data_IF_949958476696
#
_entry.id   IF_949958476696
#
_cell.length_a   1.000
_cell.length_b   1.000
_cell.length_c   1.000
_cell.angle_alpha   90.00
_cell.angle_beta   90.00
_cell.angle_gamma   90.00
#
_symmetry.space_group_name_H-M   'P 1'
#
loop_
_entity.id
_entity.type
_entity.pdbx_description
1 polymer ?
#
# COMPACT_ATOMS: atom_id res chain seq x y z
N UNK A 1 0.41 5.41 -6.01
CA UNK A 1 1.16 4.18 -6.39
C UNK A 1 0.69 3.06 -7.15
N UNK A 2 1.33 2.22 -7.75
CA UNK A 2 0.27 1.10 -8.09
C UNK A 2 -0.03 0.15 -7.03
N UNK A 3 -0.09 0.29 -5.78
CA UNK A 3 -0.23 -0.96 -4.92
C UNK A 3 -0.93 -0.07 -3.36
N UNK A 4 -0.34 0.97 -3.08
CA UNK A 4 -1.18 2.12 -1.97
C UNK A 4 -2.45 2.42 -2.46
N UNK A 5 -3.11 2.89 -3.67
CA UNK A 5 -4.42 3.07 -4.44
C UNK A 5 -5.55 1.66 -4.10
N UNK A 6 -4.81 0.87 -4.58
CA UNK A 6 -5.93 -0.44 -4.00
C UNK A 6 -5.61 -1.10 -2.58
N UNK A 7 -4.41 -0.61 -1.70
CA UNK A 7 -4.56 -0.99 -0.26
C UNK A 7 -5.66 -0.06 0.45
N UNK A 8 -5.77 0.99 -0.22
CA UNK A 8 -6.76 2.17 0.62
C UNK A 8 -8.14 1.25 0.41
N UNK A 9 -8.50 1.15 -0.95
CA UNK A 9 -9.75 0.66 -1.40
C UNK A 9 -10.20 -0.92 -0.62
N UNK A 10 -9.21 -1.21 -1.00
CA UNK A 10 -9.43 -2.58 0.30
C UNK A 10 -9.70 -2.68 1.44
N UNK A 11 -9.18 -1.40 2.20
CA UNK A 11 -9.28 -1.26 3.87
C UNK A 11 -10.60 -0.73 3.79
N UNK A 12 -10.97 0.24 3.31
CA UNK A 12 -12.32 1.26 2.63
C UNK A 12 -13.36 -0.09 3.13
N UNK A 13 -13.25 -1.05 1.93
CA UNK A 13 -14.23 -2.16 1.24
C UNK A 13 -14.47 -2.73 2.78
N UNK A 14 -13.38 -2.81 3.68
CA UNK A 14 -13.92 -3.96 4.88
C UNK A 14 -14.30 -3.13 6.05
N UNK A 15 -14.24 -1.67 6.21
CA UNK A 15 -15.25 -0.98 7.10
C UNK A 15 -13.86 -0.37 7.85
N UNK A 16 -12.68 -0.18 7.53
CA UNK A 16 -11.24 0.48 8.44
C UNK A 16 -11.72 2.59 7.97
N UNK A 17 -11.76 2.92 9.31
CA UNK A 17 -11.10 4.43 8.76
C UNK A 17 -9.45 4.28 8.23
N UNK A 18 -9.81 4.66 7.37
CA UNK A 18 -7.99 4.97 6.44
C UNK A 18 -7.46 5.99 6.28
N UNK A 19 -6.25 6.37 6.96
CA UNK A 19 -4.71 7.23 6.74
C UNK A 19 -4.12 6.72 5.52
N UNK A 20 -4.07 7.72 4.94
CA UNK A 20 -3.05 7.45 3.57
C UNK A 20 -1.84 8.43 3.60
N UNK A 21 -0.58 8.07 3.67
CA UNK A 21 0.91 9.28 3.38
C UNK A 21 0.58 9.51 2.04
N UNK A 22 0.96 10.60 1.60
CA UNK A 22 1.44 10.67 0.41
C UNK A 22 2.04 12.39 0.28
N UNK A 23 2.38 12.97 -0.75
CA UNK A 23 2.34 14.30 -1.25
C UNK A 23 1.19 15.14 -0.70
N UNK A 24 1.59 16.11 -0.82
CA UNK A 24 0.39 17.28 -1.06
C UNK A 24 -0.13 17.41 -2.44
N UNK A 25 0.25 16.74 -3.68
CA UNK A 25 -0.42 17.18 -4.73
C UNK A 25 -1.57 15.61 -4.75
N UNK A 26 -1.00 14.63 -3.88
CA UNK A 26 -1.76 13.28 -4.02
C UNK A 26 -3.13 13.55 -3.21
N UNK A 27 -3.10 14.29 -2.31
CA UNK A 27 -4.16 14.45 -1.17
C UNK A 27 -5.48 14.69 -1.75
N UNK A 28 -5.60 15.27 -2.72
CA UNK A 28 -6.96 15.07 -3.22
C UNK A 28 -7.53 13.68 -4.06
N UNK A 29 -6.48 13.32 -4.37
CA UNK A 29 -6.53 11.80 -5.13
C UNK A 29 -7.17 10.74 -3.61
N UNK A 30 -6.09 11.16 -2.64
CA UNK A 30 -6.22 9.92 -1.50
C UNK A 30 -8.03 10.32 -0.83
N UNK A 31 -8.45 11.63 -0.83
CA UNK A 31 -9.96 12.04 -0.56
C UNK A 31 -10.74 11.17 -1.11
N UNK A 32 -10.16 11.24 -2.95
CA UNK A 32 -11.57 10.41 -3.53
C UNK A 32 -11.94 9.25 -3.50
N UNK A 33 -10.66 8.90 -3.25
CA UNK A 33 -10.72 7.03 -2.61
C UNK A 33 -11.48 6.87 -1.03
N UNK A 34 -11.90 7.82 -0.27
CA UNK A 34 -12.54 7.54 1.21
C UNK A 34 -11.96 7.51 2.18
N UNK A 35 -10.17 8.26 2.30
CA UNK A 35 -9.24 8.11 3.16
C UNK A 35 -8.67 9.38 3.38
N UNK A 36 -8.00 9.70 4.46
CA UNK A 36 -7.75 10.62 5.69
C UNK A 36 -5.95 11.08 4.70
N UNK A 37 -5.93 12.06 3.87
CA UNK A 37 -4.88 11.82 3.18
C UNK A 37 -3.63 12.52 4.82
N UNK A 38 -2.50 12.36 4.80
CA UNK A 38 -1.11 12.80 5.37
C UNK A 38 0.14 12.83 4.52
N UNK A 39 0.57 14.41 4.28
CA UNK A 39 1.64 14.81 3.82
C UNK A 39 3.02 14.44 4.62
N UNK A 40 3.65 13.27 4.14
CA UNK A 40 4.61 12.92 4.87
C UNK A 40 6.12 13.97 4.56
N UNK A 41 5.28 14.95 3.73
CA UNK A 41 7.14 15.87 3.61
C UNK A 41 7.05 16.94 4.65
N UNK A 42 5.55 17.15 5.04
CA UNK A 42 5.78 18.16 6.22
C UNK A 42 5.40 18.00 7.58
N UNK A 43 4.95 16.35 7.35
CA UNK A 43 4.46 15.78 8.53
C UNK A 43 5.09 14.68 9.56
N UNK A 44 5.79 14.87 10.26
CA UNK A 44 6.99 13.58 11.17
C UNK A 44 5.54 12.53 11.75
N UNK A 45 6.07 11.39 11.84
CA UNK A 45 5.33 10.32 12.04
C UNK A 45 4.69 10.32 13.35
N UNK A 46 5.10 10.83 14.48
CA UNK A 46 4.91 11.36 16.12
C UNK A 46 3.66 12.36 15.88
N UNK A 47 4.13 13.60 14.79
CA UNK A 47 3.13 14.42 14.69
C UNK A 47 1.61 13.89 14.35
N UNK A 48 1.66 13.10 13.47
CA UNK A 48 0.24 12.39 12.82
C UNK A 48 -0.35 11.40 13.31
N UNK A 49 0.65 10.57 14.51
CA UNK A 49 0.32 9.79 15.32
C UNK A 49 -0.31 10.25 16.20
N UNK A 50 -0.53 11.60 16.35
CA UNK A 50 -0.58 12.10 17.73
C UNK A 50 -1.89 12.78 17.82
N UNK A 51 -1.83 13.63 16.12
CA UNK A 51 -3.35 14.30 15.39
C UNK A 51 -4.19 13.14 15.10
N UNK A 52 -3.92 12.01 15.10
CA UNK A 52 -5.43 11.17 14.45
C UNK A 52 -6.02 9.85 15.35
N UNK A 53 -4.75 9.64 16.10
CA UNK A 53 -4.86 8.36 17.34
C UNK A 53 -4.47 9.00 18.52
N UNK A 54 -4.91 10.33 18.86
CA UNK A 54 -4.40 10.50 20.75
C UNK A 54 -3.21 9.97 20.61
N UNK A 55 -2.26 9.78 19.93
CA UNK A 55 -0.93 9.18 20.35
C UNK A 55 -0.91 7.69 20.52
N UNK A 56 -1.95 7.09 20.80
CA UNK A 56 -2.30 5.34 20.65
C UNK A 56 -1.57 4.42 19.04
N UNK A 57 -1.44 5.58 18.32
CA UNK A 57 -1.05 4.50 16.69
C UNK A 57 -2.49 3.59 16.35
N UNK A 58 -1.88 3.54 15.29
CA UNK A 58 -3.22 3.00 14.22
C UNK A 58 -2.82 1.29 14.56
N UNK A 59 -3.84 0.93 14.13
CA UNK A 59 -4.20 -0.83 14.80
C UNK A 59 -3.22 -1.69 13.69
N UNK A 60 -3.04 -0.98 12.45
CA UNK A 60 -2.94 -1.97 11.32
C UNK A 60 -1.93 -0.64 10.27
N UNK A 61 -0.83 -0.98 10.35
CA UNK A 61 -0.07 -0.31 9.50
C UNK A 61 0.74 -0.98 8.17
N UNK A 62 0.11 -0.52 6.80
CA UNK A 62 0.50 -1.38 6.17
C UNK A 62 1.45 -0.30 4.98
N UNK A 63 2.56 -0.86 5.41
CA UNK A 63 4.21 -0.13 4.17
C UNK A 63 4.21 -1.22 3.12
N UNK A 64 4.12 -0.09 1.99
CA UNK A 64 4.31 -0.54 0.51
C UNK A 64 5.32 0.13 -0.06
N UNK A 65 6.62 0.58 0.84
CA UNK A 65 7.77 1.45 0.68
C UNK A 65 9.03 0.74 0.84
N UNK A 66 9.08 0.28 1.78
CA UNK A 66 10.34 -0.51 2.74
C UNK A 66 11.24 0.70 3.11
N UNK A 67 12.61 -0.09 3.57
CA UNK A 67 13.35 0.67 4.06
C UNK A 67 13.17 1.99 5.46
N UNK A 68 13.34 3.18 5.22
CA UNK A 68 12.86 3.97 6.39
C UNK A 68 11.90 4.01 6.94
N UNK A 69 10.88 3.85 5.91
CA UNK A 69 9.43 3.72 5.60
C UNK A 69 9.06 2.87 6.86
N UNK A 70 9.56 1.68 6.47
CA UNK A 70 9.33 0.65 6.97
C UNK A 70 9.37 0.72 8.58
N UNK A 71 10.87 1.47 8.58
CA UNK A 71 11.07 1.71 10.18
C UNK A 71 10.27 2.78 10.98
N UNK A 72 9.87 3.87 10.10
CA UNK A 72 8.47 4.89 10.66
C UNK A 72 7.39 4.18 10.98
N UNK A 73 7.03 3.01 10.31
CA UNK A 73 5.93 2.15 10.85
C UNK A 73 6.01 1.67 12.02
N UNK A 74 7.29 0.77 12.19
CA UNK A 74 7.28 0.58 13.64
C UNK A 74 6.95 1.48 14.88
N UNK A 75 7.05 2.77 14.93
CA UNK A 75 6.85 4.16 15.32
C UNK A 75 5.26 4.31 15.98
N UNK A 76 4.22 4.18 13.77
CA UNK A 76 2.95 4.33 14.16
C UNK A 76 2.18 3.71 14.73
N UNK A 77 2.35 2.24 14.52
CA UNK A 77 1.64 1.29 14.97
C UNK A 77 1.19 1.44 16.58
N UNK A 78 -0.08 0.79 16.70
CA UNK A 78 -0.72 0.99 17.80
C UNK A 78 0.02 0.11 19.16
N UNK A 79 0.13 0.44 20.64
CA UNK A 79 0.48 -0.27 21.52
C UNK A 79 -0.09 -2.04 21.66
N UNK A 80 0.63 -3.09 21.50
CA UNK A 80 0.27 -4.60 22.28
C UNK A 80 -0.67 -4.85 21.00
N UNK A 81 -1.62 -4.17 21.00
CA UNK A 81 -2.90 -4.67 19.84
C UNK A 81 -2.41 -4.59 18.29
N UNK A 82 -1.45 -3.73 18.21
CA UNK A 82 -0.90 -3.01 16.37
C UNK A 82 -0.29 -4.18 15.73
N UNK A 83 -0.31 -4.21 14.64
CA UNK A 83 0.13 -4.77 13.20
C UNK A 83 0.46 -4.34 12.37
N UNK A 84 2.20 -4.61 12.19
CA UNK A 84 2.89 -3.69 10.78
C UNK A 84 2.34 -4.75 9.81
N UNK A 85 2.55 -4.12 8.77
CA UNK A 85 2.75 -5.35 7.71
C UNK A 85 3.33 -4.96 6.58
N UNK A 86 4.21 -5.63 5.94
CA UNK A 86 5.08 -4.83 4.33
C UNK A 86 5.05 -6.36 3.64
N UNK A 87 5.30 -5.28 2.11
CA UNK A 87 5.40 -6.10 0.98
C UNK A 87 6.54 -5.54 0.41
N UNK A 88 7.51 -4.98 1.16
CA UNK A 88 8.79 -4.69 1.12
C UNK A 88 9.94 -4.75 1.85
N UNK A 89 10.07 -5.92 3.40
CA UNK A 89 10.78 -5.91 4.21
C UNK A 89 12.51 -6.29 3.79
N UNK A 90 12.67 -5.70 2.71
CA UNK A 90 14.20 -6.02 2.09
C UNK A 90 15.06 -5.23 3.47
N UNK A 91 16.27 -6.07 3.63
CA UNK A 91 17.19 -5.08 3.90
C UNK A 91 17.30 -5.22 5.67
N UNK A 92 17.78 -4.89 6.52
CA UNK A 92 18.23 -4.36 8.18
C UNK A 92 17.32 -3.49 8.77
N UNK A 93 16.50 -3.83 9.54
CA UNK A 93 15.44 -2.82 10.21
C UNK A 93 15.86 -3.46 11.50
N UNK A 94 15.60 -2.46 12.36
CA UNK A 94 15.79 -2.04 14.16
C UNK A 94 14.13 -2.77 14.27
N UNK A 95 13.92 -3.69 14.95
CA UNK A 95 12.63 -4.19 15.69
C UNK A 95 12.69 -3.59 17.11
N UNK A 96 13.79 -2.75 18.20
CA UNK A 96 13.38 -2.40 19.06
C UNK A 96 12.08 -1.18 19.23
N UNK A 97 11.83 -0.13 18.17
CA UNK A 97 10.65 0.56 18.26
C UNK A 97 9.06 -0.42 18.41
N UNK A 98 9.20 -1.80 17.60
CA UNK A 98 8.19 -2.47 17.53
C UNK A 98 8.29 -3.19 18.63
N UNK A 99 9.31 -4.10 19.42
CA UNK A 99 9.16 -4.18 20.32
C UNK A 99 8.31 -3.29 21.43
N UNK A 100 9.22 -2.53 21.90
CA UNK A 100 8.93 -1.50 22.66
C UNK A 100 7.09 -1.31 22.95
N UNK A 101 6.48 -1.37 21.67
CA UNK A 101 5.34 -1.11 21.25
C UNK A 101 4.43 -2.44 21.63
N UNK A 102 5.90 -3.74 21.73
CA UNK A 102 4.49 -5.52 21.98
C UNK A 102 3.92 -5.40 20.61
N UNK A 103 4.31 -4.92 19.43
CA UNK A 103 3.11 -5.22 18.10
C UNK A 103 3.68 -6.07 17.42
N UNK A 104 2.91 -6.29 16.36
CA UNK A 104 3.20 -7.78 15.29
C UNK A 104 3.68 -7.29 14.62
N UNK A 105 4.50 -7.33 13.77
CA UNK A 105 4.70 -7.37 12.69
C UNK A 105 4.79 -8.81 11.15
N UNK A 106 4.57 -8.71 10.74
CA UNK A 106 4.66 -9.86 8.81
C UNK A 106 5.13 -9.50 7.92
N UNK A 107 5.49 -9.87 7.28
CA UNK A 107 6.04 -9.61 5.69
C UNK A 107 5.12 -10.94 5.02
N UNK A 108 4.73 -9.69 3.44
CA UNK A 108 3.64 -10.34 2.36
C UNK A 108 4.98 -10.95 1.37
N UNK A 109 5.10 -11.95 0.53
CA UNK A 109 5.40 -12.78 -0.64
C UNK A 109 4.91 -13.26 -1.25
N UNK A 110 4.32 -12.74 -2.07
CA UNK A 110 2.84 -12.69 -3.31
C UNK A 110 3.70 -14.09 -3.80
N UNK A 111 5.39 -13.74 -4.22
CA UNK A 111 5.78 -14.98 -5.46
C UNK A 111 5.66 -16.25 -4.76
N UNK A 112 6.02 -16.24 -3.37
CA UNK A 112 6.21 -17.48 -2.54
C UNK A 112 5.20 -18.75 -2.94
N UNK A 113 3.74 -18.36 -2.76
CA UNK A 113 2.75 -19.64 -3.25
C UNK A 113 2.96 -20.01 -4.78
N UNK A 114 3.27 -19.05 -5.57
CA UNK A 114 3.77 -19.22 -6.95
C UNK A 114 4.78 -20.46 -7.55
N UNK A 115 6.10 -19.71 -6.59
CA UNK A 115 7.13 -20.95 -6.52
C UNK A 115 7.32 -21.98 -5.98
N UNK A 116 6.38 -22.17 -4.85
CA UNK A 116 6.16 -23.37 -4.29
C UNK A 116 4.98 -24.35 -4.41
N UNK A 117 4.30 -23.83 -5.24
CA UNK A 117 2.64 -24.66 -5.37
C UNK A 117 2.31 -24.46 -3.81
N UNK A 118 2.05 -23.64 -2.78
CA UNK A 118 1.58 -24.04 -1.32
C UNK A 118 0.66 -22.94 -1.66
N UNK A 119 -0.04 -23.37 -0.98
CA UNK A 119 -1.55 -21.71 -0.24
C UNK A 119 -1.91 -21.27 -1.91
N UNK A 120 -1.58 -22.11 -3.46
CA UNK A 120 -2.06 -21.53 -4.04
C UNK A 120 -4.28 -20.94 -4.21
N UNK A 121 -4.27 -21.97 -3.97
CA UNK A 121 -5.87 -21.71 -3.79
C UNK A 121 -6.44 -20.53 -2.45
N UNK A 122 -5.78 -20.57 -1.63
CA UNK A 122 -6.43 -18.68 -1.09
C UNK A 122 -5.84 -17.75 -2.24
N UNK A 123 -4.66 -17.97 -2.94
CA UNK A 123 -4.95 -16.58 -3.65
C UNK A 123 -5.86 -16.71 -4.66
N UNK A 124 -6.18 -17.93 -4.97
CA UNK A 124 -7.36 -17.70 -5.95
C UNK A 124 -8.71 -17.26 -5.00
N UNK A 125 -8.70 -17.52 -3.99
CA UNK A 125 -9.83 -16.65 -2.75
C UNK A 125 -9.74 -15.40 -2.58
N UNK A 126 -8.62 -14.98 -2.75
CA UNK A 126 -8.44 -13.65 -2.48
C UNK A 126 -9.04 -12.91 -4.31
N UNK A 127 -8.67 -13.79 -4.96
CA UNK A 127 -8.50 -12.60 -6.75
C UNK A 127 -10.19 -12.75 -6.78
N UNK A 128 -10.91 -13.68 -6.09
CA UNK A 128 -12.59 -13.92 -6.55
C UNK A 128 -13.27 -12.56 -5.83
N UNK A 129 -12.29 -12.66 -4.33
CA UNK A 129 -13.20 -11.33 -3.43
C UNK A 129 -12.33 -9.91 -4.07
N UNK A 130 -11.32 -9.64 -4.61
CA UNK A 130 -11.12 -8.45 -5.17
C UNK A 130 -12.21 -8.46 -6.62
N UNK A 131 -12.28 -9.55 -7.35
CA UNK A 131 -13.31 -9.81 -8.55
C UNK A 131 -14.76 -9.05 -7.91
N UNK A 132 -14.87 -9.47 -6.76
CA UNK A 132 -16.24 -9.17 -6.01
C UNK A 132 -16.70 -7.73 -6.29
N UNK A 133 -15.38 -7.11 -5.50
CA UNK A 133 -15.19 -5.57 -5.35
C UNK A 133 -15.09 -5.05 -6.14
N UNK A 134 -14.51 -5.24 -7.25
CA UNK A 134 -14.39 -4.63 -8.23
C UNK A 134 -15.68 -4.19 -9.17
N UNK A 135 -16.13 -5.69 -9.74
CA UNK A 135 -17.61 -5.66 -10.05
C UNK A 135 -18.73 -4.63 -9.32
N UNK A 136 -18.59 -4.84 -8.08
CA UNK A 136 -19.19 -3.56 -6.98
C UNK A 136 -18.88 -2.63 -7.00
N UNK A 137 -18.20 -1.88 -8.08
CA UNK A 137 -17.44 -0.86 -7.98
C UNK A 137 -16.97 -0.03 -6.82
N UNK A 138 -16.38 -1.41 -5.86
CA UNK A 138 -15.62 -0.57 -4.90
C UNK A 138 -14.27 -0.83 -4.96
N UNK A 139 -13.80 -0.92 -5.74
CA UNK A 139 -12.01 -1.52 -6.33
C UNK A 139 -12.04 -1.18 -7.96
N UNK A 140 -11.54 -0.10 -7.40
CA UNK A 140 -11.11 0.87 -9.33
C UNK A 140 -9.89 0.94 -9.20
N UNK A 141 -9.14 0.04 -10.36
CA UNK A 141 -8.03 0.41 -10.27
C UNK A 141 -7.69 1.79 -11.16
N UNK A 142 -6.48 2.31 -10.95
CA UNK A 142 -5.81 4.32 -11.88
C UNK A 142 -5.10 3.20 -12.25
N UNK A 143 -5.63 3.73 -13.88
CA UNK A 143 -4.53 3.66 -15.26
C UNK A 143 -3.90 4.92 -15.21
N UNK A 144 -2.40 4.71 -15.44
CA UNK A 144 -1.83 6.03 -15.94
C UNK A 144 -2.70 6.20 -17.53
N UNK A 145 -2.73 7.39 -18.06
CA UNK A 145 -3.29 7.85 -19.20
C UNK A 145 -2.68 7.46 -20.05
N UNK A 146 -1.26 7.62 -20.03
CA UNK A 146 -0.34 7.03 -21.64
C UNK A 146 -0.73 5.87 -21.84
N UNK A 147 -1.47 5.85 -23.35
CA UNK A 147 -1.33 4.47 -24.02
C UNK A 147 0.22 3.92 -24.38
N UNK A 148 0.33 2.64 -24.34
CA UNK A 148 1.36 2.07 -25.29
C UNK A 148 1.03 0.44 -26.01
N UNK A 149 1.79 0.40 -26.64
CA UNK A 149 1.65 -1.17 -27.25
C UNK A 149 2.74 -1.89 -27.29
N UNK A 150 2.99 -3.36 -27.74
CA UNK A 150 3.96 -4.02 -28.00
C UNK A 150 5.59 -3.43 -28.39
N UNK A 151 5.11 -2.33 -29.71
CA UNK A 151 6.34 -1.55 -30.01
C UNK A 151 6.95 -0.58 -29.26
N UNK A 152 5.79 0.16 -27.77
CA UNK A 152 6.52 1.30 -27.07
C UNK A 152 6.44 0.55 -25.71
N UNK A 153 6.60 -0.98 -25.46
CA UNK A 153 6.96 -1.37 -24.30
C UNK A 153 8.14 -0.56 -23.11
N UNK A 154 9.33 -0.48 -24.19
CA UNK A 154 10.68 0.62 -23.58
C UNK A 154 10.10 1.51 -23.18
N UNK A 155 9.44 2.09 -23.34
CA UNK A 155 8.89 3.61 -23.56
C UNK A 155 7.70 3.10 -22.05
N UNK A 156 7.16 2.39 -21.72
CA UNK A 156 6.35 1.92 -20.53
C UNK A 156 7.11 1.64 -19.41
N UNK A 157 8.27 1.01 -19.68
CA UNK A 157 8.95 0.27 -18.38
C UNK A 157 9.59 1.80 -18.26
N UNK A 158 10.54 2.68 -19.16
CA UNK A 158 11.18 3.96 -18.51
C UNK A 158 9.79 4.26 -17.65
N UNK A 159 8.75 4.89 -17.90
CA UNK A 159 8.14 5.28 -17.61
C UNK A 159 8.14 5.17 -15.87
N UNK A 160 7.94 3.69 -15.76
CA UNK A 160 7.81 3.26 -14.22
C UNK A 160 8.69 3.72 -13.44
N UNK A 161 10.06 3.08 -14.36
CA UNK A 161 11.36 3.43 -14.02
C UNK A 161 11.53 5.09 -13.36
N UNK A 162 10.60 5.82 -13.70
CA UNK A 162 11.15 7.17 -13.60
C UNK A 162 10.16 7.58 -12.31
N UNK A 163 9.22 6.31 -12.01
CA UNK A 163 8.52 7.23 -10.58
C UNK A 163 7.49 8.26 -11.05
N UNK A 164 7.30 8.28 -12.37
CA UNK A 164 5.89 9.17 -12.71
C UNK A 164 5.10 9.06 -12.91
N UNK A 165 4.72 7.64 -13.01
CA UNK A 165 4.06 7.17 -13.14
C UNK A 165 2.46 7.24 -12.26
N UNK A 166 1.74 7.20 -12.82
CA UNK A 166 -0.24 7.58 -12.15
C UNK A 166 -0.66 6.61 -12.16
N UNK A 167 -0.24 5.70 -11.56
CA UNK A 167 -1.30 4.33 -11.03
C UNK A 167 -0.47 3.17 -12.08
N UNK A 168 -1.36 2.54 -12.70
CA UNK A 168 -0.98 1.34 -13.08
C UNK A 168 -0.31 1.65 -14.82
N UNK A 169 0.35 0.96 -15.34
CA UNK A 169 0.92 1.34 -16.43
C UNK A 169 0.66 -0.01 -17.23
N UNK A 170 -0.16 0.08 -18.26
CA UNK A 170 -0.54 -0.56 -19.79
C UNK A 170 -0.23 -0.73 -20.84
N UNK A 171 0.28 -2.00 -21.41
CA UNK A 171 0.54 -2.01 -22.31
C UNK A 171 -0.19 -3.07 -23.28
N UNK A 172 -0.91 -2.46 -24.24
CA UNK A 172 -2.28 -2.93 -25.32
C UNK A 172 -1.50 -4.27 -26.25
N UNK A 173 -1.41 -5.45 -25.73
CA UNK A 173 -1.00 -6.63 -26.90
C UNK A 173 -1.96 -6.41 -28.38
N UNK A 174 -3.06 -6.07 -27.78
CA UNK A 174 -4.31 -6.48 -29.22
C UNK A 174 -4.14 -5.15 -29.86
N UNK A 175 -4.06 -4.66 -31.38
CA UNK A 175 -4.40 -3.68 -31.82
C UNK A 175 -5.87 -2.80 -31.72
#
# INVERSE_FOLDING_TARGET
>A
GGVGHVAVQLARARGAEVFATGTAAQAGYIRSLGATPIDHETTSVEAYVNAFTDGQGFDIVYDTVGGPVLDASFVAVRRYSGHVVTSLGWGTHKLAPLSFRGATFSGVFTLLPILTGEFREHHGEIMEQATTLAEAGQLVPLLDPTSFTLDTAEAAHALVASGRARGKVVVSVLP
#
